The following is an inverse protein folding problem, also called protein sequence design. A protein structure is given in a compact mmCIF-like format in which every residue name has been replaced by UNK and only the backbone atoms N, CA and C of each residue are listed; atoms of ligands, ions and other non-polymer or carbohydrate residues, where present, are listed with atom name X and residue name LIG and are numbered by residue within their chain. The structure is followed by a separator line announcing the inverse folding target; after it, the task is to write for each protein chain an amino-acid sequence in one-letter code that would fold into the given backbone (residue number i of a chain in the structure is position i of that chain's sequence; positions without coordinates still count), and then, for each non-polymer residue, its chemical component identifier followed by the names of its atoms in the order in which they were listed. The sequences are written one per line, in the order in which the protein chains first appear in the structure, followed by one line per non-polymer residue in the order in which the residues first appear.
data_IF_312707433561
#
_entry.id   IF_312707433561
#
_cell.length_a   1.000
_cell.length_b   1.000
_cell.length_c   1.000
_cell.angle_alpha   90.00
_cell.angle_beta   90.00
_cell.angle_gamma   90.00
#
_symmetry.space_group_name_H-M   'P 1'
#
loop_
_entity.id
_entity.type
_entity.pdbx_description
1 polymer ?
#
# COMPACT_ATOMS: atom_id res chain seq x y z
N UNK A 1 -11.16 9.09 -18.01
CA UNK A 1 -11.82 7.68 -18.78
C UNK A 1 -10.23 7.59 -18.81
N UNK A 2 -10.09 6.35 -19.46
CA UNK A 2 -8.54 5.37 -19.37
C UNK A 2 -8.96 3.98 -19.78
N UNK A 3 -7.91 3.35 -20.16
CA UNK A 3 -7.68 1.71 -20.57
C UNK A 3 -7.26 0.93 -19.35
N UNK A 4 -6.97 -0.02 -18.82
CA UNK A 4 -6.21 -0.80 -17.77
C UNK A 4 -6.11 -2.04 -18.06
N UNK A 5 -5.04 -2.63 -18.45
CA UNK A 5 -4.36 -3.54 -19.20
C UNK A 5 -3.99 -4.35 -17.72
N UNK A 6 -3.94 -5.58 -17.88
CA UNK A 6 -3.69 -6.67 -16.93
C UNK A 6 -2.91 -8.14 -17.72
N UNK A 7 -1.71 -8.02 -17.23
CA UNK A 7 -1.22 -9.42 -18.14
C UNK A 7 -1.57 -9.48 -19.82
N UNK A 8 -1.40 -7.94 -20.09
CA UNK A 8 -1.44 -7.73 -21.89
C UNK A 8 -2.98 -7.95 -22.20
N UNK A 9 -4.00 -8.16 -21.51
CA UNK A 9 -5.75 -7.95 -21.94
C UNK A 9 -6.12 -6.80 -21.18
N UNK A 10 -6.99 -6.17 -22.33
CA UNK A 10 -8.00 -5.44 -21.17
C UNK A 10 -9.06 -5.78 -20.39
N UNK A 11 -9.19 -4.70 -19.44
CA UNK A 11 -9.95 -4.82 -17.99
C UNK A 11 -11.43 -4.45 -18.39
N UNK A 12 -12.27 -5.49 -18.55
CA UNK A 12 -13.33 -5.04 -18.99
C UNK A 12 -14.28 -5.35 -17.20
N UNK A 13 -15.50 -4.99 -16.82
CA UNK A 13 -16.40 -4.99 -15.71
C UNK A 13 -16.23 -6.11 -15.35
N UNK A 14 -16.41 -7.56 -16.30
CA UNK A 14 -16.72 -9.45 -16.07
C UNK A 14 -14.88 -9.31 -15.83
N UNK A 15 -14.37 -9.40 -16.18
CA UNK A 15 -12.66 -9.94 -16.37
C UNK A 15 -12.60 -9.00 -14.99
N UNK A 16 -12.56 -8.38 -14.67
CA UNK A 16 -11.99 -7.34 -13.20
C UNK A 16 -12.91 -8.14 -12.08
N UNK A 17 -13.89 -8.38 -12.39
CA UNK A 17 -15.03 -9.82 -10.94
C UNK A 17 -14.36 -10.77 -10.77
N UNK A 18 -13.83 -11.09 -12.30
CA UNK A 18 -12.89 -12.61 -12.14
C UNK A 18 -11.66 -12.62 -10.98
N UNK A 19 -11.11 -11.68 -11.80
CA UNK A 19 -9.36 -11.31 -11.13
C UNK A 19 -9.43 -11.03 -9.30
N UNK A 20 -10.34 -10.23 -8.97
CA UNK A 20 -10.89 -9.24 -7.72
C UNK A 20 -10.92 -10.45 -7.03
N UNK A 21 -9.65 -10.17 -5.66
CA UNK A 21 -9.86 -11.52 -4.45
C UNK A 21 -9.08 -12.91 -4.99
N UNK A 22 -8.60 -12.91 -5.87
CA UNK A 22 -8.28 -14.13 -6.91
C UNK A 22 -6.43 -13.65 -7.30
N UNK A 23 -6.86 -13.03 -8.27
CA UNK A 23 -5.63 -12.47 -8.96
C UNK A 23 -4.62 -11.20 -8.09
N UNK A 24 -5.66 -10.36 -8.07
CA UNK A 24 -5.19 -9.04 -7.49
C UNK A 24 -6.49 -8.50 -6.66
N UNK A 25 -5.52 -8.52 -5.42
CA UNK A 25 -6.44 -7.98 -3.58
C UNK A 25 -6.17 -6.66 -3.79
N UNK A 26 -7.27 -5.63 -2.75
CA UNK A 26 -7.28 -4.98 -2.46
C UNK A 26 -7.29 -4.60 -1.33
N UNK A 27 -6.23 -4.04 -0.53
CA UNK A 27 -6.32 -3.35 0.99
C UNK A 27 -6.84 -2.04 1.29
N UNK A 28 -8.19 -2.31 1.62
CA UNK A 28 -8.93 -0.37 1.42
C UNK A 28 -8.46 0.02 2.70
N UNK A 29 -8.45 1.26 2.60
CA UNK A 29 -8.40 2.49 3.93
C UNK A 29 -8.66 2.13 5.05
N UNK A 30 -10.10 2.05 4.69
CA UNK A 30 -10.91 1.71 6.36
C UNK A 30 -11.09 0.62 7.18
N UNK A 31 -10.84 0.52 8.08
CA UNK A 31 -11.02 -1.20 8.75
C UNK A 31 -12.24 -1.02 8.89
N UNK A 32 -13.39 -0.34 8.56
CA UNK A 32 -14.85 -0.83 8.47
C UNK A 32 -15.35 -1.78 7.29
N UNK A 33 -14.22 -2.17 6.84
CA UNK A 33 -14.73 -3.57 5.86
C UNK A 33 -14.39 -5.03 6.73
N UNK A 34 -13.74 -4.63 7.99
CA UNK A 34 -14.07 -6.07 8.32
C UNK A 34 -15.47 -5.81 8.85
N UNK A 35 -15.92 -7.35 9.18
CA UNK A 35 -17.33 -7.25 9.49
C UNK A 35 -17.62 -7.31 11.00
N UNK A 36 -18.06 -6.79 11.84
CA UNK A 36 -17.99 -6.38 12.96
C UNK A 36 -18.90 -7.64 14.11
N UNK A 37 -19.58 -8.29 13.31
CA UNK A 37 -20.66 -9.20 13.80
C UNK A 37 -19.71 -11.36 13.37
N UNK A 38 -18.62 -10.76 12.87
CA UNK A 38 -17.90 -11.93 12.37
C UNK A 38 -17.08 -12.05 13.27
N UNK A 39 -16.24 -13.25 13.29
CA UNK A 39 -14.48 -13.83 14.18
C UNK A 39 -13.79 -12.91 12.91
N UNK A 40 -12.42 -12.97 13.34
CA UNK A 40 -11.97 -12.56 12.33
C UNK A 40 -11.00 -13.85 11.77
N UNK A 41 -11.33 -15.22 12.50
CA UNK A 41 -10.73 -16.39 11.90
C UNK A 41 -11.81 -16.64 10.75
N UNK A 42 -13.07 -16.58 10.71
CA UNK A 42 -14.30 -16.71 10.05
C UNK A 42 -13.97 -16.18 8.25
N UNK A 43 -13.31 -14.49 9.03
CA UNK A 43 -13.39 -13.35 7.65
C UNK A 43 -12.22 -13.47 6.70
N UNK A 44 -11.46 -14.06 7.63
CA UNK A 44 -9.65 -14.39 7.29
C UNK A 44 -9.55 -15.40 6.59
N UNK A 45 -9.58 -16.61 7.03
CA UNK A 45 -9.50 -17.49 6.64
C UNK A 45 -10.60 -18.20 5.53
N UNK A 46 -12.03 -18.16 5.80
CA UNK A 46 -13.04 -18.74 5.42
C UNK A 46 -13.17 -19.88 6.39
N UNK A 47 -14.11 -21.08 5.33
CA UNK A 47 -14.42 -22.59 6.12
C UNK A 47 -12.92 -23.10 5.56
N UNK A 48 -12.82 -24.14 6.28
CA UNK A 48 -12.35 -25.20 6.09
C UNK A 48 -10.43 -25.03 5.58
N UNK A 49 -10.00 -23.22 6.26
CA UNK A 49 -8.60 -23.23 5.95
C UNK A 49 -7.24 -24.33 6.04
N UNK A 50 -6.43 -24.20 5.83
CA UNK A 50 -4.70 -24.93 6.37
C UNK A 50 -4.55 -24.34 7.93
N UNK A 51 -4.79 -24.76 8.58
CA UNK A 51 -4.41 -24.16 9.95
C UNK A 51 -3.10 -23.89 10.26
N UNK A 52 -1.74 -24.36 9.76
CA UNK A 52 -0.67 -24.35 9.95
C UNK A 52 -0.81 -22.97 8.88
N UNK A 53 -0.71 -22.74 7.45
CA UNK A 53 -0.66 -21.19 6.96
C UNK A 53 -1.19 -20.71 7.60
N UNK A 54 -2.35 -20.68 8.03
CA UNK A 54 -3.45 -19.69 9.30
C UNK A 54 -2.21 -19.17 10.37
N UNK A 55 -1.67 -20.23 11.12
CA UNK A 55 -0.63 -20.23 12.29
C UNK A 55 0.73 -19.02 11.35
N UNK A 56 1.49 -19.60 10.29
CA UNK A 56 2.13 -18.76 9.63
C UNK A 56 2.11 -17.51 9.36
N UNK A 57 0.41 -17.42 8.74
CA UNK A 57 -0.22 -16.02 8.77
C UNK A 57 -0.13 -14.99 9.78
N UNK A 58 -0.59 -15.48 10.89
CA UNK A 58 -0.68 -14.82 12.26
C UNK A 58 0.36 -14.13 12.97
N UNK A 59 1.91 -15.19 12.83
CA UNK A 59 3.01 -14.92 13.21
C UNK A 59 3.48 -13.46 12.52
N UNK A 60 3.12 -13.90 11.01
CA UNK A 60 4.29 -12.62 9.93
C UNK A 60 3.43 -11.62 10.12
N UNK A 61 1.82 -11.71 10.72
CA UNK A 61 1.07 -10.49 11.14
C UNK A 61 1.73 -9.83 12.57
N UNK A 62 2.13 -10.64 13.71
CA UNK A 62 1.93 -10.45 14.43
C UNK A 62 0.84 -10.37 15.36
N UNK A 63 0.19 -11.43 15.30
CA UNK A 63 -1.07 -11.82 15.89
C UNK A 63 -1.23 -12.97 16.48
N UNK A 64 -1.94 -13.18 17.45
CA UNK A 64 -1.84 -14.31 18.04
C UNK A 64 -2.68 -15.34 18.22
N UNK A 65 -2.98 -16.53 18.62
CA UNK A 65 -3.57 -17.86 17.90
C UNK A 65 -4.82 -17.02 18.24
N UNK A 66 -4.87 -16.71 19.38
CA UNK A 66 -6.34 -15.90 20.52
C UNK A 66 -6.81 -14.97 19.68
N UNK A 67 -6.04 -14.54 18.81
CA UNK A 67 -7.10 -12.81 18.25
C UNK A 67 -7.91 -13.13 17.31
N UNK A 68 -7.25 -14.40 16.77
CA UNK A 68 -8.31 -14.92 15.26
C UNK A 68 -9.44 -15.10 15.56
N UNK A 69 -10.00 -15.71 17.53
CA UNK A 69 -11.57 -15.60 17.62
C UNK A 69 -12.23 -14.49 17.93
N UNK A 70 -11.09 -13.39 18.24
CA UNK A 70 -12.02 -12.07 17.89
C UNK A 70 -13.08 -11.77 17.07
N UNK A 71 -13.89 -10.59 18.08
CA UNK A 71 -14.40 -9.97 16.76
C UNK A 71 -13.33 -8.85 16.71
N UNK A 72 -13.93 -7.62 15.73
CA UNK A 72 -13.06 -6.71 15.17
C UNK A 72 -13.27 -5.84 16.23
N UNK A 73 -14.31 -5.03 16.85
CA UNK A 73 -13.88 -3.97 18.30
C UNK A 73 -13.38 -4.42 19.42
N UNK A 74 -12.93 -6.14 19.16
CA UNK A 74 -12.17 -6.52 20.45
C UNK A 74 -10.53 -6.25 20.19
N UNK A 75 -10.63 -6.00 19.10
CA UNK A 75 -8.92 -5.02 18.68
C UNK A 75 -8.70 -4.25 18.92
N UNK A 76 -7.49 -3.42 19.26
CA UNK A 76 -6.65 -2.32 18.85
C UNK A 76 -6.80 -2.06 17.17
N UNK A 77 -6.14 -0.56 17.41
CA UNK A 77 -6.56 -0.11 15.66
C UNK A 77 -5.70 -0.91 15.36
N UNK A 78 -4.35 -0.70 15.54
CA UNK A 78 -3.38 -1.68 15.03
C UNK A 78 -3.65 -2.78 14.69
N UNK A 79 -3.99 -3.88 15.54
CA UNK A 79 -4.39 -5.34 15.38
C UNK A 79 -5.56 -5.41 14.57
N UNK A 80 -6.60 -4.89 14.38
CA UNK A 80 -7.69 -4.35 13.61
C UNK A 80 -6.87 -4.30 12.02
N UNK A 81 -6.24 -3.17 11.92
CA UNK A 81 -5.68 -2.79 10.63
C UNK A 81 -4.97 -4.30 10.17
N UNK A 82 -3.59 -4.95 11.06
CA UNK A 82 -3.15 -6.21 10.52
C UNK A 82 -4.13 -6.98 9.80
N UNK A 83 -5.26 -7.42 10.85
CA UNK A 83 -6.08 -8.25 10.59
C UNK A 83 -6.46 -7.77 8.96
N UNK A 84 -7.02 -6.57 8.66
CA UNK A 84 -7.47 -6.44 7.54
C UNK A 84 -6.50 -6.61 6.21
N UNK A 85 -5.40 -6.25 6.27
CA UNK A 85 -4.21 -6.54 5.54
C UNK A 85 -3.80 -7.77 5.61
N UNK A 86 -4.02 -8.88 6.76
CA UNK A 86 -4.44 -10.33 6.16
C UNK A 86 -5.19 -10.84 5.68
N UNK A 87 -6.23 -10.34 5.46
CA UNK A 87 -7.78 -11.24 5.21
C UNK A 87 -7.66 -10.74 3.83
N UNK A 88 -6.49 -9.48 3.27
CA UNK A 88 -6.66 -9.30 1.66
C UNK A 88 -5.56 -10.14 0.78
N UNK A 89 -4.44 -10.73 2.22
CA UNK A 89 -3.26 -11.36 1.41
C UNK A 89 -3.16 -13.05 1.48
N UNK A 90 -4.32 -13.31 2.03
CA UNK A 90 -4.40 -15.00 2.39
C UNK A 90 -4.67 -15.79 1.39
N UNK A 91 -5.15 -15.28 -0.16
CA UNK A 91 -5.19 -16.16 -1.47
C UNK A 91 -4.01 -15.60 -2.15
N UNK A 92 -3.55 -15.90 -2.49
CA UNK A 92 -2.35 -16.43 -3.29
C UNK A 92 -2.50 -15.35 -4.46
N UNK A 93 -2.62 -13.86 -4.27
CA UNK A 93 -2.82 -13.01 -5.19
C UNK A 93 -1.78 -12.62 -5.76
N UNK A 94 -1.32 -12.50 -7.15
CA UNK A 94 -0.42 -12.06 -7.86
C UNK A 94 0.11 -10.09 -7.96
N UNK A 95 -1.14 -9.71 -7.49
CA UNK A 95 -0.94 -8.24 -7.41
C UNK A 95 -1.85 -7.67 -6.44
N UNK A 96 -1.25 -7.10 -5.37
CA UNK A 96 -1.16 -6.50 -4.05
C UNK A 96 -1.54 -5.12 -4.24
N UNK A 97 -2.50 -4.27 -3.69
CA UNK A 97 -3.11 -2.65 -4.21
C UNK A 97 -3.03 -2.72 -2.86
N UNK A 98 -2.68 -1.46 -2.25
CA UNK A 98 -2.66 -1.38 -0.88
C UNK A 98 -3.16 0.16 -0.85
N UNK A 99 -3.91 1.17 -0.49
CA UNK A 99 -4.19 2.08 -0.36
C UNK A 99 -4.33 2.36 1.14
N UNK A 100 -3.51 3.16 1.58
CA UNK A 100 -2.85 3.95 2.97
C UNK A 100 -2.97 2.90 3.89
N UNK A 101 -1.67 1.95 3.82
CA UNK A 101 -2.08 0.55 4.50
C UNK A 101 -1.77 1.03 6.30
N UNK A 102 -0.76 2.46 6.35
CA UNK A 102 0.04 2.94 7.54
C UNK A 102 -0.59 3.57 8.27
N UNK A 103 -1.52 4.51 8.15
CA UNK A 103 -1.87 5.51 9.01
C UNK A 103 -2.97 4.89 10.16
N UNK A 104 -2.45 5.67 11.43
CA UNK A 104 -3.13 4.96 12.92
C UNK A 104 -2.30 4.05 13.21
N UNK A 105 -0.65 3.79 13.01
CA UNK A 105 -0.26 3.23 13.23
C UNK A 105 1.09 4.00 14.18
N UNK A 106 2.05 3.48 15.23
CA UNK A 106 3.33 3.62 15.30
C UNK A 106 4.17 3.00 14.79
N UNK A 107 5.16 4.40 14.14
CA UNK A 107 6.17 4.17 13.11
C UNK A 107 6.97 3.00 12.92
N UNK A 108 6.70 2.38 14.06
CA UNK A 108 7.38 0.85 14.05
C UNK A 108 6.44 0.00 13.41
N UNK A 109 6.01 -0.17 13.60
CA UNK A 109 4.76 -1.02 13.51
C UNK A 109 4.62 -0.50 11.72
N UNK A 110 4.48 0.36 11.57
CA UNK A 110 3.95 0.90 9.88
C UNK A 110 5.29 0.45 9.20
N UNK A 111 6.50 0.43 9.52
CA UNK A 111 8.01 -0.01 9.26
C UNK A 111 8.14 -1.61 9.08
N UNK A 112 7.40 -2.43 10.14
CA UNK A 112 6.63 -3.94 9.63
C UNK A 112 6.02 -4.17 9.12
N UNK A 113 5.04 -3.53 8.97
CA UNK A 113 3.58 -3.71 7.90
C UNK A 113 4.27 -3.46 6.44
N UNK A 114 5.09 -2.28 5.67
CA UNK A 114 5.53 -2.34 4.91
C UNK A 114 7.06 -3.35 4.17
N UNK A 115 7.74 -3.24 5.40
CA UNK A 115 8.25 -5.37 5.19
C UNK A 115 7.71 -6.24 4.58
N UNK A 116 6.49 -6.07 5.51
CA UNK A 116 5.49 -7.64 4.79
C UNK A 116 4.98 -7.81 3.17
N UNK A 117 5.18 -5.83 2.83
CA UNK A 117 4.77 -5.54 1.45
C UNK A 117 5.97 -6.07 0.29
N UNK A 118 7.38 -5.92 1.04
CA UNK A 118 8.59 -5.57 0.58
C UNK A 118 8.63 -7.37 0.57
N UNK A 119 8.36 -8.42 1.32
CA UNK A 119 8.63 -9.82 1.09
C UNK A 119 7.85 -10.03 0.38
N UNK A 120 6.35 -9.55 -0.26
CA UNK A 120 5.82 -9.83 -1.21
C UNK A 120 6.36 -10.11 -2.48
N UNK A 121 6.94 -8.84 -2.77
CA UNK A 121 7.38 -8.23 -3.79
C UNK A 121 8.86 -9.19 -4.17
N UNK A 122 9.32 -9.56 -3.20
CA UNK A 122 10.48 -10.22 -3.31
C UNK A 122 10.29 -11.85 -3.55
N UNK A 123 8.85 -12.32 -3.11
CA UNK A 123 8.34 -12.97 -3.94
C UNK A 123 7.66 -13.28 -4.90
N UNK A 124 7.93 -12.60 -5.61
CA UNK A 124 7.45 -12.11 -6.94
C UNK A 124 6.51 -11.35 -7.31
N UNK A 125 5.84 -10.85 -6.46
CA UNK A 125 4.38 -10.39 -6.52
C UNK A 125 4.76 -8.76 -6.91
N UNK A 126 3.54 -8.48 -7.63
CA UNK A 126 3.19 -7.29 -7.72
C UNK A 126 2.50 -6.56 -6.63
N UNK A 127 2.96 -5.03 -6.33
CA UNK A 127 3.11 -4.46 -4.44
C UNK A 127 2.59 -3.07 -5.25
N UNK A 128 1.32 -2.40 -5.65
CA UNK A 128 0.91 -1.13 -5.49
C UNK A 128 0.63 -0.43 -4.39
N UNK A 129 1.84 0.65 -3.53
CA UNK A 129 1.07 1.67 -2.60
C UNK A 129 0.83 2.44 -2.83
N UNK A 130 -0.13 2.88 -2.25
CA UNK A 130 -0.82 3.92 -2.49
C UNK A 130 -0.61 4.74 -1.20
N UNK A 131 -0.46 5.87 -0.93
CA UNK A 131 0.30 6.78 0.28
C UNK A 131 0.89 8.11 0.32
N UNK A 132 0.84 9.25 1.42
CA UNK A 132 1.41 10.22 1.30
C UNK A 132 2.50 10.05 2.40
N UNK A 133 2.87 9.00 2.83
CA UNK A 133 4.37 8.65 3.89
C UNK A 133 5.41 8.14 3.30
N UNK A 134 5.90 9.51 2.23
CA UNK A 134 7.51 9.03 1.63
C UNK A 134 8.29 8.71 1.98
N UNK A 135 8.64 8.99 3.11
CA UNK A 135 9.71 9.00 4.28
C UNK A 135 9.62 7.26 4.03
N UNK A 136 8.85 6.59 4.37
CA UNK A 136 8.70 5.27 4.68
C UNK A 136 8.46 4.31 3.63
N UNK A 137 7.66 4.76 2.86
CA UNK A 137 7.93 4.05 1.77
C UNK A 137 8.86 3.79 0.64
N UNK A 138 10.44 4.98 0.64
CA UNK A 138 11.40 4.75 0.08
C UNK A 138 12.16 3.85 0.90
N UNK A 139 11.91 3.29 1.72
CA UNK A 139 12.54 2.37 2.68
C UNK A 139 12.62 1.05 2.15
N UNK A 140 11.06 0.94 1.12
CA UNK A 140 10.37 -0.73 0.82
C UNK A 140 10.44 -0.48 -1.02
N UNK A 141 9.93 0.41 -1.62
CA UNK A 141 9.64 0.07 -3.10
C UNK A 141 11.20 0.38 -4.00
N UNK A 142 10.40 -0.25 -5.29
CA UNK A 142 11.69 0.16 -5.89
C UNK A 142 11.68 1.39 -6.88
N UNK A 143 10.20 1.82 -7.16
CA UNK A 143 9.83 2.73 -7.71
C UNK A 143 8.51 3.59 -7.09
N UNK A 144 9.10 5.22 -7.58
CA UNK A 144 8.02 5.83 -6.50
C UNK A 144 7.05 7.11 -8.51
N UNK A 145 6.10 7.02 -8.36
CA UNK A 145 5.18 7.71 -8.74
C UNK A 145 4.45 8.57 -8.46
N UNK A 146 5.04 10.00 -8.38
CA UNK A 146 4.27 11.33 -8.16
C UNK A 146 2.94 11.60 -8.59
N UNK A 147 1.81 11.43 -8.17
CA UNK A 147 0.54 11.58 -8.63
C UNK A 147 -0.10 13.04 -8.47
N UNK A 148 -0.64 13.88 -8.95
CA UNK A 148 -0.91 15.29 -8.77
C UNK A 148 -2.29 15.70 -10.35
N UNK A 149 -3.68 16.28 -9.26
CA UNK A 149 -4.27 16.63 -10.14
C UNK A 149 -4.80 15.77 -11.28
N UNK A 150 -5.27 14.42 -10.91
CA UNK A 150 -5.79 13.48 -11.43
C UNK A 150 -4.79 12.77 -12.93
N UNK A 151 -3.42 12.50 -12.62
CA UNK A 151 -2.52 12.55 -13.96
C UNK A 151 -1.05 12.18 -12.65
N UNK A 152 -0.30 11.43 -13.20
CA UNK A 152 1.06 10.88 -13.00
C UNK A 152 2.15 11.86 -13.63
N UNK A 153 2.45 12.70 -12.28
CA UNK A 153 3.98 13.56 -13.50
C UNK A 153 4.99 13.10 -13.21
N UNK A 154 5.40 12.24 -12.85
CA UNK A 154 6.71 11.81 -12.89
C UNK A 154 6.64 10.23 -12.22
N UNK A 155 7.54 9.23 -13.03
CA UNK A 155 7.81 8.18 -12.34
C UNK A 155 9.20 8.07 -12.37
N UNK A 156 9.93 7.62 -11.25
CA UNK A 156 11.20 7.51 -11.13
C UNK A 156 11.66 6.12 -10.33
N UNK A 157 13.09 6.10 -10.22
CA UNK A 157 13.97 4.80 -8.78
C UNK A 157 13.64 5.28 -7.70
N UNK A 158 13.26 5.00 -6.58
CA UNK A 158 13.53 5.50 -5.33
C UNK A 158 14.54 5.81 -4.90
N UNK A 159 16.13 5.22 -5.45
CA UNK A 159 17.13 5.31 -5.38
C UNK A 159 17.45 7.06 -6.44
N UNK A 160 16.86 7.44 -7.39
CA UNK A 160 17.47 8.70 -8.15
C UNK A 160 16.15 9.63 -7.42
N UNK A 161 15.15 9.23 -6.74
CA UNK A 161 14.35 10.34 -5.72
C UNK A 161 14.98 11.17 -4.97
N UNK A 162 15.93 9.69 -4.12
CA UNK A 162 16.64 10.00 -2.81
C UNK A 162 17.78 10.57 -2.95
N UNK A 163 18.35 10.90 -4.40
CA UNK A 163 19.94 11.47 -5.37
C UNK A 163 18.66 13.01 -5.03
N UNK A 164 17.71 12.98 -5.14
CA UNK A 164 17.67 14.93 -5.71
C UNK A 164 17.68 15.43 -6.39
N UNK A 165 18.47 16.38 -6.87
CA UNK A 165 19.00 17.47 -8.03
C UNK A 165 18.63 17.08 -9.32
N UNK A 166 19.33 16.82 -10.83
CA UNK A 166 19.11 16.98 -11.74
C UNK A 166 18.02 15.51 -11.78
N UNK A 167 17.74 14.46 -11.16
CA UNK A 167 17.54 13.00 -10.96
C UNK A 167 15.93 13.36 -11.39
N UNK A 168 15.92 14.36 -10.66
CA UNK A 168 13.87 14.63 -10.80
C UNK A 168 13.67 15.79 -11.67
N UNK A 169 13.22 15.62 -12.64
CA UNK A 169 12.24 16.69 -13.77
C UNK A 169 11.43 17.61 -13.46
N UNK A 170 10.59 16.70 -12.81
CA UNK A 170 9.48 17.63 -12.78
C UNK A 170 9.28 18.72 -11.65
N UNK A 171 8.70 20.14 -11.68
CA UNK A 171 9.30 20.59 -10.98
C UNK A 171 8.62 20.22 -9.49
N UNK A 172 7.19 20.26 -9.77
CA UNK A 172 6.05 19.86 -8.72
C UNK A 172 7.20 18.72 -7.61
N UNK A 173 7.83 17.37 -8.63
CA UNK A 173 8.24 16.31 -7.90
C UNK A 173 9.36 17.07 -6.80
N UNK A 174 10.21 18.00 -7.61
CA UNK A 174 11.43 18.52 -6.83
C UNK A 174 10.70 19.30 -5.39
N UNK A 175 9.67 19.97 -5.54
CA UNK A 175 9.15 20.34 -4.22
C UNK A 175 9.17 19.59 -3.22
N UNK A 176 8.12 18.49 -3.64
CA UNK A 176 7.87 17.57 -3.08
C UNK A 176 9.16 16.79 -1.90
N UNK A 177 10.32 16.82 -2.96
CA UNK A 177 11.08 16.30 -2.30
C UNK A 177 11.77 17.10 -0.86
N UNK A 178 12.41 18.81 -1.93
CA UNK A 178 12.90 19.32 -0.92
C UNK A 178 11.77 19.89 0.38
N UNK A 179 10.51 19.27 0.52
CA UNK A 179 9.61 19.16 1.62
C UNK A 179 9.77 18.16 2.25
N UNK A 180 10.51 17.60 2.12
CA UNK A 180 10.60 16.08 3.27
C UNK A 180 11.82 16.42 4.29
N UNK A 181 11.46 15.76 5.16
CA UNK A 181 12.01 16.07 6.60
C UNK A 181 13.60 16.01 6.55
N UNK A 182 14.10 14.60 5.81
CA UNK A 182 15.85 14.88 5.61
C UNK A 182 15.90 16.21 4.62
N UNK A 183 15.39 16.76 4.12
CA UNK A 183 15.84 17.66 3.30
C UNK A 183 15.85 19.23 3.32
N UNK A 184 15.53 19.08 5.31
CA UNK A 184 15.58 20.38 5.91
C UNK A 184 14.16 21.24 5.93
N UNK A 185 13.04 21.11 5.32
CA UNK A 185 11.74 21.04 5.16
C UNK A 185 12.00 22.99 4.66
N UNK A 186 12.67 22.63 3.61
CA UNK A 186 12.51 24.23 2.55
C UNK A 186 11.20 24.28 2.14
N UNK A 187 11.12 26.03 2.18
CA UNK A 187 10.03 26.30 2.30
C UNK A 187 10.31 26.40 0.64
N UNK A 188 9.01 26.27 -0.04
CA UNK A 188 8.90 26.24 -1.49
C UNK A 188 8.21 27.84 -1.81
N UNK A 189 8.15 28.36 -2.53
CA UNK A 189 7.33 29.06 -3.48
C UNK A 189 6.52 29.20 -4.16
N UNK A 190 5.17 28.32 -3.84
CA UNK A 190 4.50 27.60 -4.47
C UNK A 190 4.05 28.70 -5.84
N UNK A 191 3.93 30.23 -5.95
CA UNK A 191 3.28 31.07 -6.93
C UNK A 191 4.68 30.33 -7.93
N UNK A 192 6.11 30.52 -8.07
CA UNK A 192 6.71 30.03 -8.74
C UNK A 192 6.53 28.79 -9.33
N UNK A 193 6.44 28.00 -8.19
CA UNK A 193 5.84 26.32 -8.36
C UNK A 193 4.52 26.53 -9.80
N UNK A 194 3.50 27.19 -9.57
CA UNK A 194 2.60 26.79 -10.13
C UNK A 194 3.19 27.91 -11.81
N UNK A 195 3.90 28.75 -12.13
CA UNK A 195 4.49 29.05 -13.04
C UNK A 195 5.47 28.07 -13.81
N UNK A 196 6.58 27.45 -13.63
CA UNK A 196 7.32 26.26 -13.61
C UNK A 196 6.03 25.16 -14.05
N UNK A 197 4.93 24.69 -13.63
CA UNK A 197 4.46 23.74 -14.10
C UNK A 197 3.10 24.21 -14.90
N UNK A 198 2.96 25.68 -15.30
CA UNK A 198 2.41 26.08 -16.39
C UNK A 198 2.52 25.93 -17.52
N UNK A 199 4.01 25.89 -17.52
CA UNK A 199 4.95 25.34 -18.57
C UNK A 199 5.83 24.34 -19.33
N UNK A 200 5.00 23.00 -18.65
CA UNK A 200 5.20 21.60 -18.78
C UNK A 200 4.11 20.99 -19.16
#
# INVERSE_FOLDING_TARGET
GGEIFYEGKLLDKKTTKKLRGKEISLIPQSIAYLDPLSKLSKQIFGKGYDKKKAEELLEKFNLSKEDKEKYPFQLSGGMARRALIMSSVVDDAKLIIADEPTPGLNPKLAAEILNVFRDFADEGKGVLLITHDVDLVCEVADRISIFYGGTILETLKVEDFLKGDDSIKHPYTRALWAALPQNKFEAIDMKKLALECEEC
#
